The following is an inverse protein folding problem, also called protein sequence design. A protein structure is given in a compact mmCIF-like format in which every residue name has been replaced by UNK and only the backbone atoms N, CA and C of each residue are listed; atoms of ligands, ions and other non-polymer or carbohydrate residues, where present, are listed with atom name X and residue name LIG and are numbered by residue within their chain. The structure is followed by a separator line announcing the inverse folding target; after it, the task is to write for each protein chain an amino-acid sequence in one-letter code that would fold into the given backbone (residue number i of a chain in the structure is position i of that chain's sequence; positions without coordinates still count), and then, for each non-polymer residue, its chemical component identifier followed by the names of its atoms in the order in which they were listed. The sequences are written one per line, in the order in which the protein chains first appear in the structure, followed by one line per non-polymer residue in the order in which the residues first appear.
data_IF_451565488372
#
_entry.id   IF_451565488372
#
_cell.length_a   1.000
_cell.length_b   1.000
_cell.length_c   1.000
_cell.angle_alpha   90.00
_cell.angle_beta   90.00
_cell.angle_gamma   90.00
#
_symmetry.space_group_name_H-M   'P 1'
#
loop_
_entity.id
_entity.type
_entity.pdbx_description
1 polymer ?
#
# COMPACT_ATOMS: atom_id res chain seq x y z
N UNK A 1 11.05 -25.47 -8.92
CA UNK A 1 9.61 -25.47 -9.26
C UNK A 1 9.28 -23.81 -9.85
N UNK A 2 7.34 -24.08 -10.43
CA UNK A 2 7.45 -22.73 -10.61
C UNK A 2 6.25 -22.15 -9.73
N UNK A 3 6.02 -21.19 -9.05
CA UNK A 3 5.44 -20.53 -8.36
C UNK A 3 3.80 -20.46 -9.36
N UNK A 4 2.72 -20.57 -8.64
CA UNK A 4 1.84 -20.76 -9.78
C UNK A 4 1.37 -18.68 -8.59
N UNK A 5 0.65 -17.46 -9.82
CA UNK A 5 0.77 -16.19 -9.13
C UNK A 5 -0.91 -15.92 -10.09
N UNK A 6 -1.80 -15.61 -9.18
CA UNK A 6 -2.71 -14.50 -9.63
C UNK A 6 -2.35 -12.98 -10.21
N UNK A 7 -1.90 -12.84 -11.43
CA UNK A 7 -2.00 -11.58 -11.99
C UNK A 7 -3.33 -10.44 -12.33
N UNK A 8 -3.18 -9.59 -11.92
CA UNK A 8 -4.67 -9.02 -12.24
C UNK A 8 -4.15 -7.31 -12.67
N UNK A 9 -4.10 -7.52 -14.11
CA UNK A 9 -3.09 -5.75 -14.43
C UNK A 9 -3.92 -4.82 -14.10
N UNK A 10 -5.30 -4.70 -13.35
CA UNK A 10 -6.22 -3.49 -12.92
C UNK A 10 -6.50 -2.66 -14.33
N UNK A 11 -6.76 -1.37 -13.85
CA UNK A 11 -7.68 -0.54 -15.10
C UNK A 11 -6.59 0.56 -15.25
N UNK A 12 -6.33 1.35 -16.50
CA UNK A 12 -5.83 2.35 -16.64
C UNK A 12 -4.65 2.33 -17.31
N UNK A 13 -3.87 2.65 -16.67
CA UNK A 13 -2.35 2.22 -16.52
C UNK A 13 -2.04 1.05 -16.39
N UNK A 14 -2.72 0.35 -15.86
CA UNK A 14 -2.68 -0.98 -14.96
C UNK A 14 -1.92 -1.93 -15.69
N UNK A 15 -2.53 -2.53 -16.84
CA UNK A 15 -1.80 -3.15 -17.96
C UNK A 15 -0.48 -2.93 -18.56
N UNK A 16 -0.52 -1.89 -18.62
CA UNK A 16 0.90 -1.23 -19.31
C UNK A 16 1.81 -1.63 -18.02
N UNK A 17 1.93 -1.25 -17.02
CA UNK A 17 2.83 -1.30 -16.06
C UNK A 17 3.03 -2.50 -15.00
N UNK A 18 1.89 -3.58 -15.19
CA UNK A 18 1.78 -4.85 -15.10
C UNK A 18 2.43 -5.63 -16.11
N UNK A 19 2.42 -5.52 -17.08
CA UNK A 19 3.16 -6.15 -18.72
C UNK A 19 4.88 -5.87 -18.55
N UNK A 20 5.05 -4.91 -18.08
CA UNK A 20 6.82 -3.80 -18.09
C UNK A 20 7.09 -4.77 -16.85
N UNK A 21 6.22 -4.77 -15.34
CA UNK A 21 6.56 -5.90 -14.32
C UNK A 21 6.76 -7.49 -14.73
N UNK A 22 6.14 -7.84 -15.51
CA UNK A 22 6.30 -9.29 -15.26
C UNK A 22 7.70 -9.85 -16.22
N UNK A 23 7.40 -8.94 -17.44
CA UNK A 23 9.02 -9.42 -17.74
C UNK A 23 9.79 -8.83 -17.55
N UNK A 24 10.01 -8.32 -16.28
CA UNK A 24 11.32 -7.94 -15.48
C UNK A 24 11.55 -9.30 -14.54
N UNK A 25 10.22 -9.80 -14.26
CA UNK A 25 10.46 -10.66 -12.69
C UNK A 25 10.82 -12.05 -13.52
N UNK A 26 10.19 -11.97 -14.70
CA UNK A 26 10.66 -13.29 -15.81
C UNK A 26 12.16 -13.45 -15.57
N UNK A 27 12.95 -11.82 -16.17
CA UNK A 27 13.68 -12.26 -16.67
C UNK A 27 15.22 -12.40 -15.24
N UNK A 28 14.68 -12.38 -14.05
CA UNK A 28 15.12 -13.01 -12.76
C UNK A 28 15.87 -13.95 -12.71
N UNK A 29 14.72 -14.93 -13.63
CA UNK A 29 15.42 -16.52 -14.04
C UNK A 29 14.51 -17.36 -13.43
N UNK A 30 13.50 -16.69 -11.99
CA UNK A 30 12.82 -17.30 -11.15
C UNK A 30 11.11 -17.96 -12.51
N UNK A 31 11.21 -19.02 -12.08
CA UNK A 31 9.77 -19.86 -12.89
C UNK A 31 8.36 -19.44 -12.11
N UNK A 32 7.48 -18.58 -13.05
CA UNK A 32 5.95 -18.34 -12.56
C UNK A 32 4.74 -18.75 -13.93
N UNK A 33 4.21 -19.15 -13.37
CA UNK A 33 2.57 -19.42 -13.76
C UNK A 33 1.87 -18.26 -13.74
N UNK A 34 1.31 -17.66 -14.19
CA UNK A 34 0.63 -16.39 -14.28
C UNK A 34 -1.10 -17.05 -14.62
N UNK A 35 -1.27 -17.04 -13.70
CA UNK A 35 -3.09 -17.20 -13.59
C UNK A 35 -3.78 -15.55 -13.64
N UNK A 36 -4.29 -15.11 -15.12
CA UNK A 36 -4.61 -14.20 -15.36
C UNK A 36 -6.22 -14.12 -14.57
N UNK A 37 -6.43 -12.73 -13.94
CA UNK A 37 -7.35 -12.46 -13.24
C UNK A 37 -8.07 -11.32 -13.87
N UNK A 38 -8.88 -11.03 -14.17
CA UNK A 38 -9.54 -9.28 -14.26
C UNK A 38 -10.99 -8.57 -12.95
N UNK A 39 -10.17 -7.48 -12.44
CA UNK A 39 -10.94 -6.71 -11.65
C UNK A 39 -10.93 -5.36 -11.82
N UNK A 40 -12.02 -4.64 -11.53
CA UNK A 40 -11.58 -2.63 -12.06
C UNK A 40 -12.55 -2.64 -12.53
N UNK A 41 -13.02 -1.36 -12.28
CA UNK A 41 -14.08 -0.68 -13.38
C UNK A 41 -14.44 -1.06 -14.73
N UNK A 42 -13.39 -1.49 -15.41
CA UNK A 42 -13.28 -2.46 -16.93
C UNK A 42 -13.91 -3.85 -17.18
N UNK A 43 -14.35 -4.05 -15.67
CA UNK A 43 -15.06 -5.60 -16.16
C UNK A 43 -16.46 -5.74 -15.46
N UNK A 44 -16.65 -4.30 -14.79
CA UNK A 44 -18.17 -4.38 -14.24
C UNK A 44 -19.14 -4.19 -15.27
N UNK A 45 -19.38 -4.05 -16.82
CA UNK A 45 -20.36 -4.04 -17.52
C UNK A 45 -20.57 -5.73 -17.96
N UNK A 46 -19.18 -5.99 -17.99
CA UNK A 46 -19.25 -7.77 -18.31
C UNK A 46 -19.83 -9.29 -17.46
N UNK A 47 -19.15 -8.32 -15.93
CA UNK A 47 -19.59 -9.33 -15.05
C UNK A 47 -20.55 -9.09 -14.02
N UNK A 48 -21.31 -7.69 -14.30
CA UNK A 48 -22.07 -7.07 -13.28
C UNK A 48 -20.95 -6.43 -11.82
N UNK A 49 -20.17 -6.92 -11.81
CA UNK A 49 -19.18 -6.57 -10.87
C UNK A 49 -17.92 -5.65 -10.89
N UNK A 50 -17.52 -5.41 -10.23
CA UNK A 50 -15.81 -4.84 -10.42
C UNK A 50 -14.91 -6.21 -9.98
N UNK A 51 -15.31 -6.77 -8.44
CA UNK A 51 -14.52 -7.59 -8.06
C UNK A 51 -15.01 -9.37 -8.63
N UNK A 52 -15.20 -9.73 -9.44
CA UNK A 52 -15.87 -11.22 -9.73
C UNK A 52 -15.49 -12.39 -8.74
N UNK A 53 -16.25 -13.28 -8.69
CA UNK A 53 -15.69 -14.25 -7.56
C UNK A 53 -14.75 -15.37 -8.06
N UNK A 54 -14.41 -15.42 -8.91
CA UNK A 54 -13.47 -16.22 -9.41
C UNK A 54 -11.90 -15.11 -9.14
N UNK A 55 -11.91 -14.26 -9.35
CA UNK A 55 -10.87 -13.57 -8.48
C UNK A 55 -10.13 -13.86 -7.30
N UNK A 56 -11.05 -13.70 -6.53
CA UNK A 56 -11.10 -14.26 -4.83
C UNK A 56 -11.02 -15.99 -5.32
N UNK A 57 -11.24 -16.75 -5.61
CA UNK A 57 -11.34 -17.72 -6.27
C UNK A 57 -9.46 -18.47 -6.50
N UNK A 58 -9.01 -17.88 -7.53
CA UNK A 58 -7.86 -17.64 -8.28
C UNK A 58 -6.82 -17.00 -7.33
N UNK A 59 -6.93 -16.10 -6.13
CA UNK A 59 -6.39 -15.81 -5.00
C UNK A 59 -6.12 -16.75 -4.18
N UNK A 60 -7.44 -17.21 -3.61
CA UNK A 60 -7.59 -18.33 -2.42
C UNK A 60 -6.72 -19.79 -2.43
N UNK A 61 -6.50 -20.13 -4.36
CA UNK A 61 -5.94 -21.23 -4.82
C UNK A 61 -4.53 -21.22 -4.73
N UNK A 62 -3.87 -19.50 -5.23
CA UNK A 62 -2.57 -19.33 -5.71
C UNK A 62 -1.73 -18.84 -4.29
N UNK A 63 -2.73 -18.54 -3.14
CA UNK A 63 -1.97 -17.66 -1.91
C UNK A 63 -1.27 -16.67 -2.31
N UNK A 64 -0.77 -15.88 -3.51
CA UNK A 64 0.03 -15.06 -4.14
C UNK A 64 -0.66 -14.39 -5.23
N UNK A 65 -0.52 -13.11 -5.26
CA UNK A 65 -1.18 -12.40 -6.12
C UNK A 65 -0.02 -10.66 -6.26
N UNK A 66 0.03 -10.84 -7.90
CA UNK A 66 0.05 -9.20 -8.03
C UNK A 66 -0.66 -8.66 -8.73
N UNK A 67 -0.73 -7.44 -8.38
CA UNK A 67 -2.49 -6.54 -8.80
C UNK A 67 -1.59 -5.34 -9.12
N UNK A 68 -2.26 -4.98 -10.57
CA UNK A 68 -1.97 -3.55 -10.70
C UNK A 68 -2.80 -2.39 -9.94
N UNK A 69 -3.37 -1.43 -10.44
CA UNK A 69 -3.85 -0.15 -9.53
C UNK A 69 -5.39 -0.35 -10.14
N UNK A 70 -6.77 -0.29 -9.53
CA UNK A 70 -7.50 -0.33 -9.95
C UNK A 70 -8.30 1.35 -9.51
N UNK A 71 -9.32 1.24 -10.32
CA UNK A 71 -9.99 2.64 -10.17
C UNK A 71 -11.26 2.51 -9.57
N UNK A 72 -11.33 3.55 -7.79
CA UNK A 72 -12.63 3.57 -7.35
C UNK A 72 -13.63 5.07 -7.69
N UNK A 73 -14.50 4.90 -7.99
CA UNK A 73 -15.39 6.12 -8.67
C UNK A 73 -15.58 7.04 -7.04
N UNK A 74 -15.48 8.33 -7.60
CA UNK A 74 -15.43 9.43 -6.13
C UNK A 74 -17.04 9.71 -5.87
N UNK A 75 -17.43 9.91 -4.69
CA UNK A 75 -18.62 10.61 -4.70
C UNK A 75 -20.11 9.43 -4.88
N UNK A 76 -20.16 8.54 -5.54
CA UNK A 76 -21.33 7.67 -6.07
C UNK A 76 -20.22 6.99 -6.90
N UNK A 77 -21.68 5.30 -7.51
CA UNK A 77 -21.23 4.20 -8.08
C UNK A 77 -20.75 2.69 -6.85
N UNK A 78 -19.83 2.22 -7.31
CA UNK A 78 -19.35 1.26 -6.65
C UNK A 78 -18.52 1.25 -5.57
N UNK A 79 -18.74 0.35 -4.38
CA UNK A 79 -17.58 0.65 -3.31
C UNK A 79 -16.05 0.22 -3.41
N UNK A 80 -14.97 0.50 -3.04
CA UNK A 80 -13.48 0.26 -3.26
C UNK A 80 -13.67 -1.32 -3.79
N UNK A 81 -12.95 -1.54 -4.88
CA UNK A 81 -12.46 -3.04 -5.08
C UNK A 81 -11.06 -3.33 -4.19
N UNK A 82 -10.42 -2.47 -4.24
CA UNK A 82 -9.25 -3.01 -2.57
C UNK A 82 -9.74 -2.96 -1.89
N UNK A 83 -10.75 -2.47 -1.24
CA UNK A 83 -11.55 -2.27 -0.10
C UNK A 83 -12.51 -4.01 0.22
N UNK A 84 -12.80 -4.27 -0.81
CA UNK A 84 -13.55 -5.84 -1.23
C UNK A 84 -12.66 -6.88 -0.86
N UNK A 85 -11.45 -6.72 -1.97
CA UNK A 85 -10.38 -7.62 -1.82
C UNK A 85 -9.51 -7.84 -0.23
N UNK A 86 -9.45 -7.09 0.22
CA UNK A 86 -8.69 -6.98 1.36
C UNK A 86 -9.85 -7.64 2.25
N UNK A 87 -11.15 -7.43 2.47
CA UNK A 87 -11.75 -7.90 3.46
C UNK A 87 -12.33 -9.19 2.99
N UNK A 88 -12.49 -9.80 1.60
CA UNK A 88 -12.79 -10.93 1.49
C UNK A 88 -11.95 -12.23 1.41
N UNK A 89 -10.73 -11.52 1.76
CA UNK A 89 -9.18 -12.12 1.83
C UNK A 89 -8.71 -12.13 3.59
N UNK A 90 -9.41 -11.65 4.25
CA UNK A 90 -8.54 -11.27 5.29
C UNK A 90 -6.90 -10.39 5.30
N UNK A 91 -7.04 -9.94 4.19
CA UNK A 91 -5.73 -9.08 4.20
C UNK A 91 -5.29 -8.11 5.35
N UNK A 92 -5.03 -8.16 6.71
CA UNK A 92 -5.58 -7.47 7.48
C UNK A 92 -4.38 -6.36 7.86
N UNK A 93 -3.02 -6.19 7.09
CA UNK A 93 -1.95 -5.79 7.20
C UNK A 93 -1.47 -5.46 5.89
N UNK A 94 -1.51 -4.22 5.76
CA UNK A 94 -0.49 -2.99 4.74
C UNK A 94 0.36 -2.95 4.67
N UNK A 95 1.43 -3.49 3.90
CA UNK A 95 2.81 -2.77 4.10
C UNK A 95 3.11 -2.23 3.34
N UNK A 96 3.83 -1.22 3.37
CA UNK A 96 4.31 0.48 2.35
C UNK A 96 5.61 0.34 3.39
N UNK A 97 6.78 -0.16 2.49
CA UNK A 97 7.67 0.47 2.58
C UNK A 97 8.48 1.90 1.74
N UNK A 98 9.04 2.91 1.83
CA UNK A 98 9.14 4.26 1.30
C UNK A 98 10.81 4.36 2.40
N UNK A 99 11.52 3.85 0.68
CA UNK A 99 12.94 4.35 1.04
C UNK A 99 13.61 4.99 -0.44
N UNK A 100 14.67 6.01 0.40
CA UNK A 100 15.30 6.44 -0.69
C UNK A 100 15.98 5.77 -1.82
N UNK A 101 15.89 6.23 -3.26
CA UNK A 101 17.20 5.59 -3.67
C UNK A 101 17.88 6.68 -4.53
N UNK A 102 19.75 6.36 -4.54
CA UNK A 102 20.14 7.56 -5.35
C UNK A 102 19.69 7.99 -6.35
N UNK A 103 19.31 9.32 -6.82
CA UNK A 103 18.89 9.57 -7.96
C UNK A 103 17.63 9.68 -8.10
N UNK A 104 16.60 9.48 -7.17
CA UNK A 104 15.13 9.74 -6.94
C UNK A 104 14.82 11.10 -6.98
N UNK A 105 14.16 12.25 -7.12
CA UNK A 105 13.70 13.16 -7.11
C UNK A 105 13.45 13.34 -5.81
N UNK A 106 13.74 13.73 -4.90
CA UNK A 106 13.74 13.97 -3.61
C UNK A 106 14.58 15.13 -2.81
N UNK A 107 14.14 15.50 -1.52
CA UNK A 107 14.79 16.70 -0.85
C UNK A 107 15.63 15.67 0.39
N UNK A 108 15.14 14.17 0.11
CA UNK A 108 15.68 13.60 2.01
C UNK A 108 16.05 12.39 1.39
N UNK A 109 17.38 12.45 2.07
CA UNK A 109 18.38 11.35 2.28
C UNK A 109 18.30 10.75 3.14
N UNK A 110 18.55 9.23 3.14
CA UNK A 110 18.56 8.16 3.91
C UNK A 110 17.25 8.05 4.75
N UNK A 111 16.36 8.20 4.06
CA UNK A 111 14.50 7.95 4.36
C UNK A 111 14.49 6.07 4.12
N UNK A 112 14.34 5.46 5.13
CA UNK A 112 13.67 3.95 4.82
C UNK A 112 12.91 3.43 6.49
N UNK A 113 11.57 4.26 5.80
CA UNK A 113 10.63 4.04 6.99
C UNK A 113 9.48 3.03 6.39
N UNK A 114 9.19 1.73 7.48
CA UNK A 114 7.83 1.18 6.70
C UNK A 114 7.07 1.86 7.20
N UNK A 115 5.63 1.83 6.92
CA UNK A 115 4.04 2.09 7.47
C UNK A 115 3.69 0.67 7.41
N UNK A 116 2.80 0.58 8.47
CA UNK A 116 2.31 -0.69 8.76
C UNK A 116 0.70 -0.21 8.76
N UNK A 117 -0.23 -0.82 8.00
CA UNK A 117 -1.51 0.13 8.06
C UNK A 117 -2.64 -1.01 8.68
N UNK A 118 -2.98 -0.62 9.35
CA UNK A 118 -4.72 -2.22 9.67
C UNK A 118 -5.28 -1.83 8.41
N UNK A 119 -6.01 -2.96 8.21
CA UNK A 119 -6.67 -2.97 6.48
C UNK A 119 -7.89 -3.11 6.32
N UNK A 120 -8.56 -3.36 7.66
CA UNK A 120 -10.26 -4.26 7.57
C UNK A 120 -11.26 -3.63 8.15
N UNK A 121 -10.74 -2.68 9.48
CA UNK A 121 -11.83 -1.56 10.44
C UNK A 121 -11.59 -0.56 9.73
N UNK A 122 -11.55 0.29 10.84
CA UNK A 122 -11.63 2.02 11.17
C UNK A 122 -12.64 2.52 10.16
N UNK A 123 -12.93 3.59 9.75
CA UNK A 123 -13.92 4.50 8.68
C UNK A 123 -14.15 3.47 7.28
N UNK A 124 -12.80 2.94 6.91
CA UNK A 124 -12.83 1.95 5.73
C UNK A 124 -13.74 0.99 5.82
N UNK A 125 -14.40 0.38 7.13
CA UNK A 125 -15.46 0.00 7.39
C UNK A 125 -16.46 -0.11 6.77
N UNK A 126 -16.85 1.56 6.26
CA UNK A 126 -17.84 1.66 5.32
C UNK A 126 -19.59 1.85 6.00
N UNK A 127 -19.24 2.13 7.21
CA UNK A 127 -20.45 2.37 8.14
C UNK A 127 -20.74 3.79 8.04
N UNK A 128 -21.68 4.12 7.02
CA UNK A 128 -22.33 5.06 6.85
C UNK A 128 -23.54 5.65 6.97
N UNK A 129 -24.25 6.82 6.97
CA UNK A 129 -25.63 7.23 7.05
C UNK A 129 -25.61 8.50 6.08
N UNK A 130 -26.54 8.28 5.40
CA UNK A 130 -26.51 9.40 4.59
C UNK A 130 -27.35 10.28 5.41
N UNK A 131 -27.10 11.71 4.61
CA UNK A 131 -28.25 12.79 5.57
C UNK A 131 -29.51 12.97 5.13
N UNK A 132 -30.46 13.22 6.30
CA UNK A 132 -31.68 13.36 5.77
C UNK A 132 -32.57 11.55 5.74
N UNK A 133 -31.61 10.79 6.09
CA UNK A 133 -32.35 9.51 6.51
C UNK A 133 -33.10 8.73 7.18
N UNK A 134 -34.07 8.05 7.55
CA UNK A 134 -34.35 7.77 8.71
C UNK A 134 -33.09 7.18 9.69
N UNK A 135 -32.46 6.11 9.16
CA UNK A 135 -31.37 6.00 9.82
C UNK A 135 -30.51 7.27 10.40
N UNK A 136 -30.08 7.94 9.76
CA UNK A 136 -29.51 9.48 10.46
C UNK A 136 -30.31 9.76 11.24
N UNK A 137 -31.41 10.05 10.86
CA UNK A 137 -32.96 10.82 12.25
C UNK A 137 -32.16 9.96 13.43
N UNK A 138 -32.63 8.77 13.31
CA UNK A 138 -32.86 7.63 14.65
C UNK A 138 -31.18 7.69 15.53
N UNK A 139 -30.40 8.01 14.48
CA UNK A 139 -29.11 8.24 15.16
C UNK A 139 -28.92 9.34 15.95
N UNK A 140 -29.20 10.43 15.39
CA UNK A 140 -28.90 11.78 16.09
C UNK A 140 -30.11 11.76 17.18
N UNK A 141 -30.99 10.90 17.16
CA UNK A 141 -32.07 10.98 18.33
C UNK A 141 -31.13 9.95 19.43
N UNK A 142 -30.70 9.18 19.15
CA UNK A 142 -29.76 8.41 19.92
C UNK A 142 -29.02 8.85 20.84
N UNK A 143 -27.99 9.62 19.80
CA UNK A 143 -27.22 10.95 20.23
C UNK A 143 -27.29 11.62 21.33
N UNK A 144 -28.25 12.69 20.95
CA UNK A 144 -29.40 13.58 22.08
C UNK A 144 -29.95 12.79 23.18
N UNK A 145 -30.52 11.77 23.13
CA UNK A 145 -30.69 10.87 24.18
C UNK A 145 -29.38 10.32 25.46
N UNK A 146 -28.54 10.15 24.58
CA UNK A 146 -27.64 9.06 25.25
C UNK A 146 -26.86 10.17 25.86
N UNK A 147 -26.08 11.24 25.21
CA UNK A 147 -24.77 12.27 25.23
C UNK A 147 -25.71 13.18 25.26
N UNK A 148 -26.68 13.78 25.49
CA UNK A 148 -27.05 15.32 26.21
C UNK A 148 -26.94 16.10 24.68
N UNK A 149 -26.30 15.74 23.80
CA UNK A 149 -25.60 16.49 22.74
C UNK A 149 -26.61 16.73 21.23
N UNK A 150 -26.66 18.32 20.91
CA UNK A 150 -27.51 18.74 19.80
C UNK A 150 -26.48 18.19 18.83
N UNK A 151 -26.91 17.66 18.04
CA UNK A 151 -26.71 16.88 16.26
C UNK A 151 -27.45 17.66 15.56
N UNK A 152 -26.73 18.52 14.40
CA UNK A 152 -27.65 18.92 13.44
C UNK A 152 -28.75 18.06 12.52
N UNK A 153 -29.45 18.28 12.20
CA UNK A 153 -30.50 17.50 11.23
C UNK A 153 -29.87 17.19 10.39
N UNK A 154 -29.48 17.78 9.77
CA UNK A 154 -28.47 18.08 8.03
C UNK A 154 -27.23 17.33 7.93
N UNK A 155 -26.78 16.15 9.44
CA UNK A 155 -25.74 15.95 9.30
C UNK A 155 -25.49 14.21 8.64
N UNK A 156 -24.62 14.27 7.71
CA UNK A 156 -24.06 12.74 7.67
C UNK A 156 -23.09 12.17 8.52
N UNK A 157 -23.34 10.50 8.80
CA UNK A 157 -22.35 10.02 9.39
C UNK A 157 -21.05 8.76 8.74
N UNK A 158 -20.66 9.06 9.09
CA UNK A 158 -19.30 7.65 9.25
C UNK A 158 -18.96 7.58 10.37
N UNK A 159 -18.88 6.15 10.87
CA UNK A 159 -18.68 5.24 12.19
C UNK A 159 -17.41 4.82 12.02
N UNK A 160 -16.25 5.24 12.77
CA UNK A 160 -15.23 5.15 13.16
C UNK A 160 -15.24 3.31 14.25
N UNK A 161 -14.51 2.56 13.47
CA UNK A 161 -14.63 1.04 14.66
C UNK A 161 -13.23 1.07 14.54
N UNK A 162 -12.56 0.43 15.73
CA UNK A 162 -11.37 0.36 16.20
C UNK A 162 -12.01 -1.10 17.66
N UNK A 163 -11.26 -2.17 17.12
CA UNK A 163 -11.24 -3.31 17.63
C UNK A 163 -9.89 -3.60 18.65
N UNK A 164 -10.19 -4.33 19.95
CA UNK A 164 -8.85 -4.99 20.32
C UNK A 164 -8.46 -5.91 19.69
N UNK A 165 -8.96 -6.21 19.06
CA UNK A 165 -8.46 -7.98 17.87
C UNK A 165 -7.70 -7.25 16.65
N UNK A 166 -8.47 -6.37 16.21
CA UNK A 166 -7.26 -5.88 14.43
C UNK A 166 -6.34 -5.12 15.61
N UNK A 167 -6.48 -4.28 16.23
CA UNK A 167 -5.53 -3.29 17.11
C UNK A 167 -4.33 -4.50 17.31
N UNK A 168 -4.46 -5.87 18.07
CA UNK A 168 -3.48 -6.39 18.43
C UNK A 168 -2.95 -7.17 17.73
N UNK A 169 -3.40 -7.50 15.99
CA UNK A 169 -2.64 -8.30 15.17
C UNK A 169 -2.09 -7.49 14.57
N UNK A 170 -2.52 -6.00 14.27
CA UNK A 170 -1.64 -5.44 13.48
C UNK A 170 -0.54 -4.65 14.09
N UNK A 171 -0.63 -4.62 15.46
CA UNK A 171 0.35 -4.24 16.28
C UNK A 171 1.61 -5.50 16.16
N UNK A 172 1.64 -6.31 16.68
CA UNK A 172 2.01 -7.57 16.83
C UNK A 172 2.69 -8.08 15.79
N UNK A 173 2.17 -7.46 14.03
CA UNK A 173 3.28 -8.03 13.21
C UNK A 173 3.62 -6.86 12.56
N UNK A 174 3.56 -5.66 13.24
CA UNK A 174 4.40 -4.62 13.26
C UNK A 174 6.19 -4.59 14.10
N UNK A 175 5.74 -5.62 15.42
CA UNK A 175 6.90 -5.85 16.05
C UNK A 175 7.33 -7.35 15.27
N UNK A 176 6.56 -7.98 14.79
CA UNK A 176 7.61 -9.18 14.25
C UNK A 176 7.93 -9.37 13.06
N UNK A 177 7.50 -8.34 12.42
CA UNK A 177 8.31 -7.24 10.85
C UNK A 177 9.63 -7.09 11.55
N UNK A 178 9.16 -5.92 12.40
CA UNK A 178 10.83 -5.45 12.93
C UNK A 178 11.72 -6.37 13.43
N UNK A 179 11.81 -7.57 13.97
CA UNK A 179 12.66 -8.55 14.49
C UNK A 179 13.03 -9.30 12.95
N UNK A 180 11.59 -9.69 12.11
CA UNK A 180 12.28 -10.06 11.16
C UNK A 180 13.18 -9.76 10.06
N UNK A 181 12.98 -8.30 10.02
CA UNK A 181 13.92 -7.47 9.31
C UNK A 181 14.99 -6.66 9.86
N UNK A 182 15.67 -7.10 10.82
CA UNK A 182 16.83 -6.60 11.85
C UNK A 182 16.20 -5.04 12.31
N UNK A 183 14.97 -4.43 11.83
CA UNK A 183 14.79 -3.15 12.54
C UNK A 183 14.78 -2.77 13.78
N UNK A 184 14.74 -1.69 14.37
CA UNK A 184 14.63 -0.86 15.69
C UNK A 184 14.00 -0.68 16.31
N UNK A 185 12.94 0.22 15.57
CA UNK A 185 11.62 0.54 16.36
C UNK A 185 10.30 0.53 15.59
N UNK A 186 9.61 0.54 16.75
CA UNK A 186 7.56 0.30 16.07
C UNK A 186 7.71 1.92 16.93
N UNK A 187 6.69 2.69 16.25
CA UNK A 187 6.22 3.87 16.28
C UNK A 187 4.88 3.64 16.01
N UNK A 188 3.47 3.83 17.11
CA UNK A 188 2.29 3.99 16.99
C UNK A 188 1.70 4.91 16.49
N UNK A 189 0.91 5.43 15.79
CA UNK A 189 0.25 6.88 15.34
C UNK A 189 -1.28 6.58 15.63
N UNK A 190 -1.94 7.24 16.23
CA UNK A 190 -3.29 7.72 17.11
C UNK A 190 -3.34 9.43 16.84
N UNK A 191 -4.84 9.14 17.66
CA UNK A 191 -5.52 10.64 17.95
C UNK A 191 -6.38 10.53 19.00
N UNK A 192 -5.33 9.93 20.63
CA UNK A 192 -6.12 9.30 21.55
C UNK A 192 -6.75 10.80 22.48
N UNK A 193 -5.81 12.02 21.96
CA UNK A 193 -6.02 13.34 22.70
C UNK A 193 -7.56 13.42 22.52
N UNK A 194 -8.27 12.98 21.79
CA UNK A 194 -9.54 13.50 20.91
C UNK A 194 -10.61 12.04 21.28
N UNK A 195 -10.07 10.97 20.18
CA UNK A 195 -11.17 9.91 20.03
C UNK A 195 -10.57 9.29 21.46
N UNK A 196 -11.12 9.19 22.33
CA UNK A 196 -10.71 8.75 24.09
C UNK A 196 -10.99 6.78 23.66
N UNK A 197 -11.80 6.70 23.33
CA UNK A 197 -12.78 5.37 23.10
C UNK A 197 -11.75 4.44 22.00
N UNK A 198 -12.38 4.93 20.91
CA UNK A 198 -11.46 4.07 19.87
C UNK A 198 -10.08 4.34 19.67
N UNK A 199 -9.16 5.47 19.35
CA UNK A 199 -7.90 5.71 19.34
C UNK A 199 -7.31 5.35 20.54
N UNK A 200 -8.35 5.66 21.86
CA UNK A 200 -7.53 5.43 23.28
C UNK A 200 -7.51 3.80 23.13
N UNK A 201 -8.27 3.15 22.57
CA UNK A 201 -8.55 1.72 22.86
C UNK A 201 -7.39 0.89 21.43
N UNK A 202 -6.87 1.09 20.62
CA UNK A 202 -5.69 1.52 19.76
C UNK A 202 -4.06 1.88 20.49
N UNK A 203 -3.94 2.70 20.93
CA UNK A 203 -3.28 3.25 21.74
C UNK A 203 -3.04 2.07 23.43
N UNK A 204 -4.19 1.58 24.06
CA UNK A 204 -4.01 1.13 24.92
C UNK A 204 -3.39 -0.57 24.92
N UNK A 205 -3.51 -0.98 23.44
CA UNK A 205 -3.24 -2.59 23.35
C UNK A 205 -1.92 -2.47 22.51
N UNK A 206 -1.63 -1.16 21.78
CA UNK A 206 -0.07 -1.00 21.15
C UNK A 206 0.84 -1.01 22.63
N UNK A 207 0.63 -0.18 23.21
CA UNK A 207 1.63 -0.31 24.63
C UNK A 207 1.49 -1.81 25.41
N UNK A 208 0.49 -2.15 25.26
CA UNK A 208 0.63 -3.94 26.13
C UNK A 208 1.28 -4.71 24.73
N UNK A 209 0.98 -4.52 23.86
CA UNK A 209 1.88 -5.79 23.44
C UNK A 209 3.32 -5.45 23.11
N UNK A 210 3.63 -3.82 23.23
CA UNK A 210 5.01 -3.70 22.91
C UNK A 210 6.06 -4.14 24.21
N UNK A 211 5.26 -4.62 25.53
CA UNK A 211 6.03 -5.14 26.76
C UNK A 211 6.18 -6.83 26.31
N UNK A 212 5.54 -7.29 25.06
CA UNK A 212 5.98 -8.72 24.86
C UNK A 212 7.38 -8.90 24.18
N UNK A 213 7.83 -7.36 23.33
CA UNK A 213 9.04 -7.52 22.36
C UNK A 213 9.98 -6.24 23.23
N UNK A 214 10.62 -6.77 24.67
CA UNK A 214 11.48 -5.62 25.28
C UNK A 214 12.88 -5.53 24.60
N UNK A 215 12.91 -5.93 23.53
CA UNK A 215 14.36 -6.04 22.09
C UNK A 215 14.08 -5.23 21.55
N UNK A 216 12.46 -4.50 21.46
CA UNK A 216 12.27 -3.41 20.04
C UNK A 216 11.92 -1.86 21.11
N UNK A 217 12.47 -1.00 20.14
CA UNK A 217 12.16 0.55 20.51
C UNK A 217 10.63 0.77 20.94
N UNK A 218 10.25 1.07 21.31
CA UNK A 218 8.24 1.46 20.93
C UNK A 218 8.50 2.87 21.63
N UNK A 219 7.66 4.01 21.14
CA UNK A 219 7.13 5.47 21.23
C UNK A 219 5.39 5.27 20.09
N UNK A 220 4.96 6.02 20.72
CA UNK A 220 4.06 6.77 20.08
C UNK A 220 3.61 7.79 20.36
N UNK A 221 2.98 8.36 18.98
CA UNK A 221 2.78 10.02 18.66
C UNK A 221 1.16 10.45 18.17
N UNK A 222 0.78 11.56 18.34
CA UNK A 222 -0.18 11.87 17.68
C UNK A 222 -0.31 12.44 16.37
N UNK A 223 -1.51 12.00 15.54
CA UNK A 223 -1.15 12.13 13.96
C UNK A 223 -0.69 13.14 13.26
N UNK A 224 -1.17 14.05 13.94
CA UNK A 224 -0.75 16.12 13.41
C UNK A 224 0.53 16.20 13.64
N UNK A 225 1.45 15.75 14.98
CA UNK A 225 2.42 15.70 15.14
C UNK A 225 3.21 15.12 14.87
N UNK A 226 2.90 13.91 14.09
CA UNK A 226 3.59 12.60 13.02
C UNK A 226 4.09 13.47 11.93
N UNK A 227 2.77 13.51 11.07
CA UNK A 227 3.04 14.03 10.28
C UNK A 227 4.27 15.57 10.18
N UNK A 228 3.68 16.45 10.61
CA UNK A 228 4.61 17.65 10.91
C UNK A 228 6.06 16.81 10.78
N UNK A 229 6.38 16.22 11.80
CA UNK A 229 7.94 14.92 12.09
C UNK A 229 8.39 14.55 11.19
N UNK A 230 7.36 13.85 10.63
CA UNK A 230 7.75 12.98 8.86
C UNK A 230 8.39 13.89 7.95
N UNK A 231 8.17 15.46 7.86
CA UNK A 231 8.59 16.40 6.78
C UNK A 231 9.49 16.70 7.63
N UNK A 232 9.88 17.17 8.87
CA UNK A 232 10.98 17.37 9.33
C UNK A 232 12.45 16.76 9.45
N UNK A 233 11.93 15.87 9.90
CA UNK A 233 12.84 14.32 10.80
C UNK A 233 12.20 12.84 10.05
N UNK A 234 12.34 12.82 8.86
CA UNK A 234 11.76 11.22 8.78
C UNK A 234 12.98 10.50 8.89
N UNK A 235 14.17 10.30 8.98
CA UNK A 235 15.07 9.39 9.09
C UNK A 235 15.10 9.34 11.02
N UNK A 236 14.14 9.62 11.89
CA UNK A 236 13.84 9.29 13.61
C UNK A 236 13.22 7.76 13.08
N UNK A 237 12.26 7.87 11.91
CA UNK A 237 11.02 6.78 12.12
C UNK A 237 11.85 5.41 11.68
N UNK A 238 11.11 4.47 12.03
CA UNK A 238 11.67 2.96 11.51
C UNK A 238 10.52 2.16 10.85
N UNK A 239 9.46 1.68 11.50
CA UNK A 239 8.35 1.34 11.67
C UNK A 239 7.30 1.90 12.33
N UNK A 240 6.79 2.23 11.21
CA UNK A 240 4.74 2.96 11.50
C UNK A 240 3.92 1.92 11.60
N UNK A 241 3.07 2.17 12.89
CA UNK A 241 1.97 1.44 12.71
C UNK A 241 1.18 2.45 13.22
N UNK A 242 -0.27 2.26 12.35
CA UNK A 242 -1.61 2.83 12.42
C UNK A 242 -2.92 2.42 12.00
N UNK A 243 -3.83 2.86 12.81
CA UNK A 243 -5.02 2.60 11.74
C UNK A 243 -5.29 2.65 10.55
N UNK A 244 -6.01 2.48 9.72
CA UNK A 244 -6.60 2.09 8.40
C UNK A 244 -6.46 3.86 7.66
N UNK A 245 -7.11 4.51 7.91
CA UNK A 245 -7.12 5.96 7.49
C UNK A 245 -6.21 6.52 8.10
N UNK A 246 -5.51 6.72 8.81
CA UNK A 246 -3.97 7.42 9.17
C UNK A 246 -2.94 6.69 8.14
N UNK A 247 -3.30 4.95 8.60
CA UNK A 247 -1.80 4.65 7.70
C UNK A 247 -1.91 4.62 5.98
N UNK A 248 -3.17 5.49 5.87
CA UNK A 248 -3.22 5.61 4.18
C UNK A 248 -3.01 7.16 4.07
N UNK A 249 -2.69 8.21 4.94
CA UNK A 249 -2.54 8.96 4.70
C UNK A 249 -0.82 9.26 4.91
N UNK A 250 -1.03 8.71 5.70
CA UNK A 250 0.89 8.33 6.21
C UNK A 250 1.90 8.11 5.29
N UNK A 251 1.35 6.93 4.54
CA UNK A 251 2.14 5.92 3.58
C UNK A 251 2.21 7.16 2.16
N UNK A 252 1.18 7.86 2.03
CA UNK A 252 1.17 8.96 1.04
C UNK A 252 2.65 10.16 1.11
N UNK A 253 2.45 10.44 2.21
CA UNK A 253 3.21 11.03 3.02
C UNK A 253 4.57 10.68 2.33
N UNK A 254 4.96 9.38 3.28
CA UNK A 254 6.32 8.62 2.91
C UNK A 254 6.52 8.70 1.80
N UNK A 255 5.46 8.13 0.69
CA UNK A 255 6.14 8.21 -0.92
C UNK A 255 6.16 9.70 -1.48
N UNK A 256 5.72 10.55 -0.88
CA UNK A 256 6.15 11.89 -1.32
C UNK A 256 7.68 12.04 -0.87
N UNK A 257 7.93 11.49 0.61
CA UNK A 257 9.17 12.01 1.27
C UNK A 257 10.34 11.37 0.49
N UNK A 258 10.66 10.19 -0.44
CA UNK A 258 11.05 9.35 -1.21
C UNK A 258 11.22 9.50 -2.78
N UNK A 259 10.42 10.31 -3.37
CA UNK A 259 10.67 10.38 -4.69
C UNK A 259 9.37 10.03 -5.15
N UNK A 260 8.05 10.11 -4.55
CA UNK A 260 6.70 10.01 -4.95
C UNK A 260 6.53 8.48 -5.04
N UNK A 261 4.84 8.60 -5.45
CA UNK A 261 4.17 7.44 -5.47
C UNK A 261 4.45 6.49 -6.59
N UNK A 262 5.24 6.65 -7.62
CA UNK A 262 6.12 5.86 -8.41
C UNK A 262 7.07 4.78 -7.77
N UNK A 263 7.55 5.13 -6.93
CA UNK A 263 8.34 4.47 -5.85
C UNK A 263 7.98 3.81 -4.63
N UNK A 264 6.94 3.94 -4.70
CA UNK A 264 5.82 3.54 -3.36
C UNK A 264 5.42 2.21 -3.32
N UNK A 265 5.76 0.91 -3.17
CA UNK A 265 5.45 -0.68 -3.68
C UNK A 265 4.62 -0.75 -2.45
N UNK A 266 3.81 -1.81 -2.36
CA UNK A 266 2.79 -1.96 -1.21
C UNK A 266 2.56 -3.77 -1.76
N UNK A 267 2.22 -4.31 -0.43
CA UNK A 267 1.90 -5.53 -0.16
C UNK A 267 0.49 -5.83 0.98
N UNK A 268 -0.62 -6.17 0.57
CA UNK A 268 -1.65 -6.75 1.59
C UNK A 268 -1.46 -8.00 2.01
N UNK A 269 -1.64 -8.26 3.13
CA UNK A 269 -0.94 -9.27 3.93
C UNK A 269 -2.11 -9.84 4.86
N UNK A 270 -2.52 -11.44 4.89
CA UNK A 270 -3.18 -11.78 5.31
C UNK A 270 -2.01 -12.91 6.26
N UNK A 271 -3.06 -14.01 6.93
CA UNK A 271 -2.00 -15.10 7.24
C UNK A 271 -1.85 -15.78 6.33
N UNK A 272 -2.24 -16.25 5.20
CA UNK A 272 -1.45 -17.44 4.12
C UNK A 272 -1.73 -16.61 2.54
N UNK A 273 -2.07 -15.42 2.81
CA UNK A 273 -2.59 -14.99 1.45
C UNK A 273 -1.96 -13.57 1.27
N UNK A 274 -1.12 -13.32 0.56
CA UNK A 274 -0.20 -11.95 -0.23
C UNK A 274 -0.89 -11.38 -1.22
N UNK A 275 -1.09 -10.40 -1.21
CA UNK A 275 -1.66 -9.93 -2.82
C UNK A 275 -0.43 -8.14 -2.74
N UNK A 276 0.42 -8.39 -3.62
CA UNK A 276 1.48 -7.26 -3.96
C UNK A 276 0.50 -6.15 -4.85
N UNK A 277 0.88 -5.16 -4.34
CA UNK A 277 0.84 -3.58 -5.63
C UNK A 277 1.21 -2.45 -5.36
N UNK A 278 1.39 -1.83 -6.35
CA UNK A 278 1.72 -0.33 -5.86
C UNK A 278 0.37 0.36 -5.53
N UNK A 279 1.22 1.78 -4.72
CA UNK A 279 0.29 2.74 -3.57
C UNK A 279 -0.16 3.16 -4.63
N UNK A 280 -0.26 3.59 -5.70
CA UNK A 280 -0.38 4.54 -6.91
C UNK A 280 -1.88 4.52 -7.44
N UNK A 281 -3.26 5.10 -7.56
CA UNK A 281 -4.10 4.49 -8.81
C UNK A 281 -3.72 4.45 -9.92
N UNK A 282 -4.74 3.97 -10.64
CA UNK A 282 -4.81 3.83 -11.83
C UNK A 282 -4.66 4.82 -13.34
N UNK A 283 -4.78 6.28 -12.70
CA UNK A 283 -4.59 7.04 -13.81
C UNK A 283 -4.97 7.30 -14.86
N UNK A 284 -6.64 6.68 -15.10
CA UNK A 284 -6.95 6.60 -16.78
C UNK A 284 -6.69 7.83 -17.72
N UNK A 285 -6.07 8.92 -17.01
CA UNK A 285 -5.85 9.71 -18.44
C UNK A 285 -4.05 9.84 -19.08
N UNK A 286 -3.69 8.59 -18.72
CA UNK A 286 -2.11 8.24 -19.31
C UNK A 286 -2.34 7.13 -19.82
N UNK A 287 -3.69 6.15 -19.75
CA UNK A 287 -3.82 4.80 -20.30
C UNK A 287 -3.24 4.93 -21.92
N UNK A 288 -2.58 3.75 -21.73
CA UNK A 288 -2.08 3.35 -23.77
C UNK A 288 -1.18 4.45 -24.23
N UNK A 289 0.01 5.54 -23.32
CA UNK A 289 0.65 6.37 -23.77
C UNK A 289 2.32 5.48 -23.27
N UNK A 290 2.42 4.54 -23.09
CA UNK A 290 3.53 3.79 -22.51
C UNK A 290 4.48 4.93 -22.04
N UNK A 291 4.22 5.57 -20.92
CA UNK A 291 4.65 7.07 -20.63
C UNK A 291 5.05 6.78 -18.89
N UNK A 292 4.03 5.58 -18.11
CA UNK A 292 4.46 6.29 -16.63
C UNK A 292 5.34 5.14 -16.15
N UNK A 293 5.51 5.57 -14.88
CA UNK A 293 6.94 4.54 -14.23
C UNK A 293 6.11 3.79 -13.06
N UNK A 294 6.68 2.46 -14.12
CA UNK A 294 6.39 0.86 -13.36
C UNK A 294 7.27 0.70 -12.10
N UNK A 295 8.03 1.53 -11.60
CA UNK A 295 9.01 0.53 -10.66
C UNK A 295 8.35 0.67 -9.74
N UNK A 296 6.71 1.46 -9.09
CA UNK A 296 6.39 0.83 -7.64
C UNK A 296 5.85 -0.50 -8.07
N UNK A 297 5.62 -1.08 -8.89
CA UNK A 297 4.55 -2.35 -9.41
C UNK A 297 6.14 -2.95 -9.32
N UNK A 298 6.83 -3.25 -9.74
CA UNK A 298 8.42 -3.87 -9.89
C UNK A 298 9.16 -4.03 -8.69
N UNK A 299 8.88 -2.59 -7.72
CA UNK A 299 9.42 -2.79 -6.71
C UNK A 299 8.10 -4.10 -5.98
N UNK A 300 7.05 -4.29 -5.81
CA UNK A 300 6.13 -4.85 -5.68
C UNK A 300 6.56 -6.19 -5.46
N UNK A 301 6.89 -6.06 -7.10
CA UNK A 301 6.88 -7.61 -7.21
C UNK A 301 8.61 -8.09 -6.85
N UNK A 302 9.29 -6.89 -6.30
CA UNK A 302 10.36 -7.36 -5.43
C UNK A 302 10.22 -8.20 -3.81
N UNK A 303 9.24 -7.53 -3.08
CA UNK A 303 8.05 -7.48 -2.28
C UNK A 303 7.76 -9.14 -2.18
N UNK A 304 6.86 -9.47 -3.54
CA UNK A 304 6.96 -10.68 -3.75
C UNK A 304 7.73 -11.92 -3.89
N UNK A 305 8.79 -11.23 -4.29
CA UNK A 305 9.72 -12.63 -4.95
C UNK A 305 10.76 -12.55 -3.17
N UNK A 306 10.44 -11.71 -1.99
CA UNK A 306 10.92 -12.30 -0.75
C UNK A 306 9.90 -12.99 0.00
N UNK A 307 8.96 -12.45 -0.47
CA UNK A 307 7.71 -13.71 0.04
C UNK A 307 7.97 -14.84 -0.27
N UNK A 308 8.21 -15.20 -1.53
CA UNK A 308 8.22 -16.51 -2.22
C UNK A 308 9.62 -17.58 -1.80
N UNK A 309 10.45 -16.66 -1.12
CA UNK A 309 11.64 -16.87 -0.58
C UNK A 309 12.67 -16.59 -1.53
N UNK A 310 13.02 -16.58 -2.76
CA UNK A 310 13.57 -15.97 -3.66
C UNK A 310 14.56 -14.38 -3.49
N UNK A 311 14.92 -14.61 -1.94
CA UNK A 311 15.55 -13.32 -2.08
C UNK A 311 17.06 -13.15 -2.37
N UNK A 312 17.49 -13.95 -2.95
CA UNK A 312 18.73 -13.52 -3.98
C UNK A 312 18.20 -12.58 -5.09
N UNK A 313 17.09 -13.62 -5.92
CA UNK A 313 16.51 -12.61 -7.09
C UNK A 313 15.93 -11.42 -6.68
N UNK A 314 15.27 -11.13 -6.01
CA UNK A 314 14.75 -10.10 -4.93
C UNK A 314 15.56 -8.90 -4.62
N UNK A 315 16.89 -9.57 -4.63
CA UNK A 315 17.66 -8.80 -3.72
C UNK A 315 18.64 -8.16 -5.53
N UNK A 316 18.55 -8.88 -6.32
CA UNK A 316 19.33 -8.51 -8.22
C UNK A 316 18.31 -7.43 -8.38
N UNK A 317 16.80 -7.90 -7.99
CA UNK A 317 16.21 -6.97 -8.89
C UNK A 317 16.05 -5.95 -8.01
N UNK A 318 16.35 -5.74 -6.83
CA UNK A 318 16.25 -4.15 -6.07
C UNK A 318 17.58 -3.33 -6.65
N UNK A 319 18.59 -3.87 -6.79
CA UNK A 319 19.69 -3.60 -7.11
C UNK A 319 19.52 -3.00 -8.27
N UNK A 320 19.01 -3.72 -9.32
CA UNK A 320 19.12 -3.09 -11.02
C UNK A 320 18.16 -2.30 -10.99
N UNK A 321 17.25 -1.82 -10.01
CA UNK A 321 16.23 -0.83 -10.44
C UNK A 321 16.54 0.23 -9.69
N UNK A 322 17.29 0.57 -8.74
CA UNK A 322 18.38 0.91 -7.60
C UNK A 322 19.58 1.85 -8.57
N UNK A 323 20.29 0.93 -9.29
CA UNK A 323 20.80 1.29 -10.59
C UNK A 323 20.31 1.99 -11.75
N UNK A 324 19.23 2.15 -12.52
CA UNK A 324 18.55 3.06 -13.10
C UNK A 324 18.23 3.82 -12.94
N UNK A 325 17.93 3.59 -11.58
CA UNK A 325 17.70 5.19 -10.68
C UNK A 325 18.92 6.21 -10.85
N UNK A 326 19.60 5.31 -10.40
CA UNK A 326 21.27 6.05 -9.89
C UNK A 326 21.76 6.87 -11.53
N UNK A 327 21.12 5.99 -12.50
CA UNK A 327 22.35 6.70 -13.75
C UNK A 327 20.89 7.37 -14.06
N UNK A 328 19.95 7.81 -14.10
CA UNK A 328 19.19 8.59 -14.18
C UNK A 328 18.70 8.88 -15.82
N UNK A 329 19.59 7.46 -16.99
CA UNK A 329 19.20 7.59 -18.27
C UNK A 329 17.84 7.16 -18.93
N UNK A 330 17.72 6.16 -18.50
CA UNK A 330 16.57 5.62 -18.90
C UNK A 330 14.90 5.57 -17.46
N UNK A 331 15.01 6.72 -17.21
CA UNK A 331 13.22 7.11 -16.28
C UNK A 331 12.59 7.53 -16.84
N UNK A 332 11.23 7.56 -16.33
CA UNK A 332 10.14 8.32 -16.82
C UNK A 332 10.20 9.66 -16.53
N UNK A 333 9.24 10.19 -16.64
CA UNK A 333 8.93 12.30 -16.83
C UNK A 333 9.00 12.75 -15.33
N UNK A 334 8.21 11.35 -14.36
CA UNK A 334 8.15 11.95 -13.15
C UNK A 334 9.29 11.89 -12.21
N UNK A 335 10.65 10.88 -12.75
CA UNK A 335 11.80 11.17 -11.94
C UNK A 335 12.57 12.09 -12.68
N UNK A 336 12.03 13.05 -13.55
CA UNK A 336 13.11 14.05 -14.01
C UNK A 336 12.36 15.30 -14.04
N UNK A 337 11.96 15.76 -12.31
CA UNK A 337 10.24 16.98 -12.69
C UNK A 337 11.13 18.54 -13.11
N UNK A 338 11.99 18.60 -12.80
CA UNK A 338 12.59 19.93 -13.05
C UNK A 338 14.17 19.84 -14.13
N UNK A 339 13.85 19.35 -14.89
CA UNK A 339 14.92 19.03 -16.16
C UNK A 339 14.51 19.93 -16.93
N UNK A 340 14.63 21.06 -17.56
CA UNK A 340 14.27 21.34 -19.10
C UNK A 340 15.15 20.53 -20.01
N UNK A 341 13.94 19.88 -20.96
CA UNK A 341 14.61 19.03 -21.96
C UNK A 341 15.15 17.88 -21.84
N UNK A 342 14.51 17.30 -20.16
CA UNK A 342 15.17 16.06 -19.81
C UNK A 342 14.76 14.93 -20.94
N UNK A 343 16.11 14.39 -21.59
CA UNK A 343 15.45 12.73 -21.97
C UNK A 343 14.54 12.21 -21.12
N UNK A 344 13.65 11.68 -21.78
CA UNK A 344 12.45 10.25 -20.61
C UNK A 344 12.83 9.29 -21.45
N UNK A 345 12.21 8.14 -21.03
CA UNK A 345 11.85 7.14 -21.88
C UNK A 345 10.45 6.38 -20.88
N UNK A 346 9.54 5.83 -21.70
CA UNK A 346 8.36 5.12 -22.00
C UNK A 346 8.38 4.10 -20.75
N UNK A 347 7.01 3.63 -20.27
CA UNK A 347 6.93 2.19 -19.51
C UNK A 347 7.65 0.92 -20.15
N UNK A 348 7.81 0.61 -21.08
CA UNK A 348 8.86 -0.47 -21.54
C UNK A 348 9.98 -0.39 -21.52
N UNK A 349 10.25 0.79 -21.74
CA UNK A 349 11.77 1.23 -21.98
C UNK A 349 12.89 1.28 -20.78
N UNK A 350 11.86 1.57 -19.33
CA UNK A 350 12.31 1.20 -18.46
C UNK A 350 12.68 0.03 -18.06
N UNK A 351 11.43 -0.93 -18.37
CA UNK A 351 11.61 -2.53 -17.69
C UNK A 351 12.66 -2.94 -19.02
N UNK A 352 13.13 -2.74 -20.47
CA UNK A 352 14.00 -2.99 -20.69
C UNK A 352 15.63 -2.68 -20.27
N UNK A 353 15.63 -1.46 -19.56
CA UNK A 353 17.14 -1.00 -18.91
C UNK A 353 17.08 -2.03 -17.59
N UNK A 354 15.75 -2.19 -16.92
CA UNK A 354 16.12 -2.77 -15.78
C UNK A 354 16.28 -4.30 -15.56
N UNK A 355 15.82 -5.16 -17.23
CA UNK A 355 16.47 -6.70 -17.84
C UNK A 355 17.91 -6.53 -18.03
N UNK A 356 18.28 -5.58 -19.08
CA UNK A 356 19.27 -5.36 -18.59
C UNK A 356 20.98 -5.19 -17.79
N UNK A 357 20.39 -4.06 -16.53
CA UNK A 357 20.86 -4.45 -15.27
C UNK A 357 21.08 -5.24 -14.87
N UNK A 358 20.32 -6.53 -15.07
CA UNK A 358 19.89 -7.51 -13.88
C UNK A 358 20.70 -9.18 -14.48
N UNK A 359 20.62 -8.73 -16.39
CA UNK A 359 22.17 -9.62 -16.91
C UNK A 359 23.06 -9.48 -16.41
N UNK A 360 23.62 -7.86 -16.33
CA UNK A 360 24.89 -7.52 -15.78
C UNK A 360 25.50 -8.03 -14.72
N UNK A 361 24.23 -8.07 -13.87
CA UNK A 361 24.32 -8.67 -12.65
C UNK A 361 24.35 -9.81 -12.22
N UNK A 362 24.00 -10.60 -13.21
CA UNK A 362 24.54 -12.43 -13.42
C UNK A 362 25.49 -12.83 -13.50
N UNK A 363 26.02 -11.45 -14.05
CA UNK A 363 27.63 -12.14 -14.17
C UNK A 363 28.79 -11.77 -12.85
N UNK A 364 28.69 -11.21 -12.53
CA UNK A 364 28.94 -10.26 -11.43
C UNK A 364 28.73 -11.17 -9.86
#
# INVERSE_FOLDING_TARGET
MAYNVTLIPGDGIGPEITEATKRVLEATGVAFRWDLAYAGADVQDEFGTPLPDYVLDSIRKNKVALKGPVTTPIGSGFRSVNVALRKGLDLYACLRPCKTYPGAPTLYKDVDIVVVRENTEDLYSGIEFEEGTSEAVRLIELITETKGEAVRTDSGFSIKLISETCSRRIVRFAFDYVRAHQRKKVTAVHKANIMKFSDGLFLAIAREVAKEYPDIEFEDRLVDNMTMQLVKRPQQFDVIVAPNLYGDIISDLCAGLVGGLGLAPGANLGDDIAVFEPTHGSAPKYAGQNKVNPMAVMLSGVMMLRHLGETKAADRLEKAIAEVIAEGKSVTYDMKPNIANAQVVGTSQVADAVIEKLEELKNT
#
